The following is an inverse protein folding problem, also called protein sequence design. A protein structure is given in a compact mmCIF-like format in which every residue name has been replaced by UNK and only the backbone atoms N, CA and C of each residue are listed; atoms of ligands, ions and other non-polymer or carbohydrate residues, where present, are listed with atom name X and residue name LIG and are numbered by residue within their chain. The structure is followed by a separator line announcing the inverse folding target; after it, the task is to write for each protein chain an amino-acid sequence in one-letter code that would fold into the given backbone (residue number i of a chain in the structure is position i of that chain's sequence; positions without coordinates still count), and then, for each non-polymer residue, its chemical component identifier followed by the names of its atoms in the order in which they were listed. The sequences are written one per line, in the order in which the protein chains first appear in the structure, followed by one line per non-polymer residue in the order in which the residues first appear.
data_IF_837895429013
#
_entry.id   IF_837895429013
#
_cell.length_a   1.000
_cell.length_b   1.000
_cell.length_c   1.000
_cell.angle_alpha   90.00
_cell.angle_beta   90.00
_cell.angle_gamma   90.00
#
_symmetry.space_group_name_H-M   'P 1'
#
loop_
_entity.id
_entity.type
_entity.pdbx_description
1 polymer ?
#
# COMPACT_ATOMS: atom_id res chain seq x y z
N UNK A 1 -26.36 9.57 24.08
CA UNK A 1 -26.05 8.13 23.74
C UNK A 1 -25.14 7.66 22.65
N UNK A 2 -24.07 7.46 23.17
CA UNK A 2 -22.30 7.47 21.74
C UNK A 2 -23.07 5.67 21.11
N UNK A 3 -23.29 6.55 19.31
CA UNK A 3 -23.20 5.51 18.60
C UNK A 3 -22.00 4.55 18.68
N UNK A 4 -21.78 3.84 18.44
CA UNK A 4 -20.66 3.02 18.12
C UNK A 4 -19.98 3.81 17.04
N UNK A 5 -18.76 4.75 17.33
CA UNK A 5 -18.15 4.76 16.50
C UNK A 5 -17.48 3.97 15.57
N UNK A 6 -17.25 4.27 14.94
CA UNK A 6 -16.63 2.85 13.93
C UNK A 6 -15.43 2.83 13.70
N UNK A 7 -14.92 2.24 14.42
CA UNK A 7 -13.35 2.35 15.39
C UNK A 7 -12.66 2.04 13.88
N UNK A 8 -13.12 1.17 13.00
CA UNK A 8 -12.60 0.87 11.50
C UNK A 8 -12.66 2.28 10.79
N UNK A 9 -13.67 2.74 10.41
CA UNK A 9 -13.34 4.24 9.57
C UNK A 9 -12.65 5.32 10.13
N UNK A 10 -12.39 5.19 11.82
CA UNK A 10 -11.48 6.76 12.68
C UNK A 10 -10.24 5.96 12.30
N UNK A 11 -10.06 4.23 11.87
CA UNK A 11 -8.27 3.98 11.46
C UNK A 11 -7.98 4.21 10.45
N UNK A 12 -9.14 3.74 9.59
CA UNK A 12 -8.77 4.00 7.87
C UNK A 12 -8.70 5.09 7.04
N UNK A 13 -9.29 6.38 8.06
CA UNK A 13 -9.29 7.69 7.96
C UNK A 13 -8.16 8.52 8.36
N UNK A 14 -7.19 8.05 9.49
CA UNK A 14 -6.25 7.93 9.84
C UNK A 14 -4.43 7.51 9.29
N UNK A 15 -5.31 6.74 8.17
CA UNK A 15 -4.42 5.84 7.24
C UNK A 15 -3.89 4.67 8.15
N UNK A 16 -3.61 4.43 9.25
CA UNK A 16 -2.61 3.64 10.36
C UNK A 16 -3.23 2.27 10.49
N UNK A 17 -2.06 1.44 10.63
CA UNK A 17 -2.17 0.12 10.92
C UNK A 17 -3.02 -0.26 12.57
N UNK A 18 -3.46 -1.75 12.33
CA UNK A 18 -4.35 -1.51 14.07
C UNK A 18 -3.07 -2.14 14.89
N UNK A 19 -2.10 -2.19 14.34
CA UNK A 19 -1.03 -2.35 15.50
C UNK A 19 -0.74 -0.72 15.89
N UNK A 20 -0.26 0.08 14.94
CA UNK A 20 -0.05 1.32 15.47
C UNK A 20 -1.10 2.41 15.73
N UNK A 21 -2.58 1.81 15.68
CA UNK A 21 -3.52 2.41 16.33
C UNK A 21 -3.92 1.65 18.16
N UNK A 22 -3.13 0.46 18.03
CA UNK A 22 -3.39 -0.26 19.30
C UNK A 22 -2.33 0.52 20.16
N UNK A 23 -1.01 0.77 19.94
CA UNK A 23 0.08 1.40 20.57
C UNK A 23 -0.59 2.82 20.86
N UNK A 24 -1.02 3.25 20.03
CA UNK A 24 -1.56 4.75 20.38
C UNK A 24 -2.63 5.26 21.05
N UNK A 25 -3.41 3.94 21.27
CA UNK A 25 -4.51 3.89 22.25
C UNK A 25 -4.36 2.81 23.44
N UNK A 26 -2.59 2.60 23.81
CA UNK A 26 -2.66 1.92 24.80
C UNK A 26 -3.51 0.90 24.78
N UNK A 27 -3.28 -0.21 24.22
CA UNK A 27 -4.69 -1.40 24.49
C UNK A 27 -3.51 -2.29 23.12
N UNK A 28 -4.17 -3.78 23.10
CA UNK A 28 -3.36 -4.86 22.29
C UNK A 28 -4.09 -4.68 20.95
N UNK A 29 -2.84 -5.35 20.01
CA UNK A 29 -3.78 -5.38 18.75
C UNK A 29 -5.28 -6.42 18.50
N UNK A 30 -4.97 -7.24 19.32
CA UNK A 30 -6.29 -8.48 19.72
C UNK A 30 -7.52 -7.55 19.73
N UNK A 31 -7.54 -6.35 21.16
CA UNK A 31 -8.22 -5.86 21.05
C UNK A 31 -8.76 -4.98 20.23
N UNK A 32 -7.75 -4.51 19.56
CA UNK A 32 -8.42 -3.60 18.34
C UNK A 32 -9.06 -4.35 17.39
N UNK A 33 -8.81 -5.64 17.03
CA UNK A 33 -9.60 -6.42 16.13
C UNK A 33 -10.64 -7.33 16.59
N UNK A 34 -10.98 -7.41 18.03
CA UNK A 34 -12.14 -7.43 18.37
C UNK A 34 -13.45 -6.63 18.51
N UNK A 35 -12.80 -5.33 18.34
CA UNK A 35 -13.79 -4.21 18.59
C UNK A 35 -13.96 -3.36 16.76
N UNK A 36 -13.03 -4.14 16.67
CA UNK A 36 -13.50 -3.25 14.92
C UNK A 36 -14.42 -4.58 14.61
N UNK A 37 -14.24 -5.99 14.34
CA UNK A 37 -15.22 -6.62 14.01
C UNK A 37 -16.50 -6.91 14.86
N UNK A 38 -16.33 -6.10 15.82
CA UNK A 38 -17.45 -5.83 16.41
C UNK A 38 -18.20 -7.24 17.52
N UNK A 39 -17.24 -7.93 18.06
CA UNK A 39 -16.99 -8.71 18.71
C UNK A 39 -17.29 -8.67 20.20
N UNK A 40 -16.46 -6.91 20.29
CA UNK A 40 -16.31 -6.76 21.59
C UNK A 40 -16.59 -5.31 21.89
N UNK A 41 -17.34 -5.17 22.87
CA UNK A 41 -17.71 -3.44 22.77
C UNK A 41 -16.62 -2.58 23.50
N UNK A 42 -16.62 -1.66 22.98
CA UNK A 42 -15.59 -0.49 23.49
C UNK A 42 -15.74 -0.44 25.03
N UNK A 43 -14.98 -0.17 25.66
CA UNK A 43 -15.12 0.55 27.17
C UNK A 43 -15.14 1.78 27.07
N UNK A 44 -15.37 1.87 28.43
CA UNK A 44 -15.75 3.51 28.23
C UNK A 44 -14.74 4.52 28.61
N UNK A 45 -13.00 3.49 29.23
CA UNK A 45 -11.58 3.95 29.42
C UNK A 45 -11.63 4.57 28.02
N UNK A 46 -11.51 3.29 26.71
CA UNK A 46 -11.34 3.53 25.97
C UNK A 46 -11.76 4.32 24.65
N UNK A 47 -13.09 4.57 24.60
CA UNK A 47 -13.70 5.32 24.43
C UNK A 47 -12.68 7.32 24.86
N UNK A 48 -13.31 7.26 26.03
CA UNK A 48 -12.33 8.72 27.25
C UNK A 48 -10.68 8.48 25.64
N UNK A 49 -10.15 7.61 25.95
CA UNK A 49 -8.83 8.08 25.42
C UNK A 49 -8.66 7.93 23.82
N UNK A 50 -9.56 7.37 23.24
CA UNK A 50 -10.03 7.77 21.59
C UNK A 50 -10.24 9.16 21.64
N UNK A 51 -11.44 9.78 22.22
CA UNK A 51 -11.66 11.10 22.09
C UNK A 51 -10.56 12.08 22.37
N UNK A 52 -10.10 11.47 23.44
CA UNK A 52 -8.82 12.59 23.61
C UNK A 52 -7.54 12.49 22.33
N UNK A 53 -7.46 11.46 22.20
CA UNK A 53 -6.54 11.21 20.65
C UNK A 53 -7.14 11.73 19.15
N UNK A 54 -8.14 11.99 19.15
CA UNK A 54 -9.15 12.73 18.09
C UNK A 54 -9.16 13.88 18.23
N UNK A 55 -8.94 14.89 19.54
CA UNK A 55 -8.83 16.05 20.19
C UNK A 55 -7.29 16.56 19.78
N UNK A 56 -6.16 15.65 20.11
CA UNK A 56 -4.87 15.91 19.78
C UNK A 56 -4.43 15.86 18.59
N UNK A 57 -5.01 15.07 17.72
CA UNK A 57 -4.59 15.04 16.21
C UNK A 57 -5.79 14.81 15.28
N UNK A 58 -6.59 16.43 15.00
CA UNK A 58 -7.35 16.72 14.58
C UNK A 58 -6.75 16.10 13.08
N UNK A 59 -7.65 15.62 12.19
CA UNK A 59 -7.77 14.91 10.83
C UNK A 59 -7.64 16.38 10.44
N UNK A 60 -6.59 16.90 9.97
CA UNK A 60 -5.95 17.99 8.93
C UNK A 60 -6.13 17.30 7.66
N UNK A 61 -6.51 18.17 6.95
CA UNK A 61 -6.80 18.29 5.41
C UNK A 61 -5.42 17.56 4.45
N UNK A 62 -4.57 16.69 5.19
CA UNK A 62 -3.40 15.65 4.70
C UNK A 62 -4.42 14.26 4.08
N UNK A 63 -5.78 14.80 3.80
CA UNK A 63 -6.19 13.93 2.46
C UNK A 63 -4.93 14.01 1.26
N UNK A 64 -4.09 13.42 1.83
CA UNK A 64 -3.01 12.88 0.57
C UNK A 64 -3.57 11.81 -0.13
N UNK A 65 -4.21 12.39 -1.55
CA UNK A 65 -4.07 11.51 -2.88
C UNK A 65 -5.28 10.01 -2.43
N UNK A 66 -7.01 9.86 -1.99
CA UNK A 66 -7.06 8.80 -1.71
C UNK A 66 -6.80 8.52 -3.43
N UNK A 67 -6.37 7.43 -3.47
CA UNK A 67 -5.88 6.16 -4.28
C UNK A 67 -7.08 5.27 -4.70
N UNK A 68 -8.01 6.21 -5.48
CA UNK A 68 -9.14 5.53 -5.99
C UNK A 68 -9.00 4.18 -7.01
N UNK A 69 -7.97 4.81 -7.47
CA UNK A 69 -7.52 3.58 -8.77
C UNK A 69 -6.43 2.56 -7.69
N UNK A 70 -6.89 1.54 -7.59
CA UNK A 70 -6.22 0.56 -6.75
C UNK A 70 -4.70 0.18 -7.52
N UNK A 71 -3.58 0.72 -6.42
CA UNK A 71 -2.45 -0.09 -6.80
C UNK A 71 -1.68 -0.66 -5.49
N UNK A 72 -1.61 -1.59 -5.10
CA UNK A 72 -1.46 -2.57 -4.00
C UNK A 72 0.02 -2.06 -3.45
N UNK A 73 0.00 -2.28 -2.42
CA UNK A 73 1.42 -0.89 -1.18
C UNK A 73 2.22 -1.90 -1.05
N UNK A 74 3.08 -3.37 -1.82
CA UNK A 74 4.05 -3.78 -2.03
C UNK A 74 4.94 -3.41 -2.64
N UNK A 75 4.87 -2.45 -3.58
CA UNK A 75 5.80 -1.76 -4.73
C UNK A 75 6.76 -0.37 -4.44
N UNK A 76 6.14 0.54 -3.32
CA UNK A 76 5.99 1.90 -3.21
C UNK A 76 8.03 1.71 -2.75
N UNK A 77 8.52 0.75 -2.11
CA UNK A 77 10.59 0.92 -1.34
C UNK A 77 11.18 0.69 -2.24
N UNK A 78 11.17 0.52 -4.24
CA UNK A 78 11.96 0.67 -4.71
C UNK A 78 11.40 0.89 -6.47
N UNK A 79 12.01 2.51 -6.29
CA UNK A 79 12.67 3.32 -7.17
C UNK A 79 12.34 4.89 -7.44
N UNK A 80 13.28 5.53 -6.37
CA UNK A 80 14.08 6.76 -6.37
C UNK A 80 14.92 6.80 -7.87
N UNK A 81 14.33 6.72 -8.51
CA UNK A 81 14.77 7.58 -10.24
C UNK A 81 14.17 8.65 -9.92
N UNK A 82 15.18 9.85 -10.14
CA UNK A 82 14.49 11.50 -10.31
C UNK A 82 13.67 11.87 -11.57
N UNK A 83 13.73 10.38 -12.66
CA UNK A 83 13.84 10.50 -14.04
C UNK A 83 12.48 10.41 -14.57
N UNK A 84 11.64 10.63 -15.30
CA UNK A 84 10.15 10.05 -15.56
C UNK A 84 10.45 9.11 -16.34
N UNK A 85 9.25 8.14 -16.11
CA UNK A 85 9.18 6.43 -16.82
C UNK A 85 10.03 7.16 -17.83
N UNK A 86 9.96 7.31 -18.95
CA UNK A 86 10.25 7.06 -20.62
C UNK A 86 11.65 7.48 -20.57
N UNK A 87 12.34 8.12 -19.62
CA UNK A 87 13.97 8.38 -19.62
C UNK A 87 14.75 7.14 -19.16
N UNK A 88 13.77 6.69 -17.98
CA UNK A 88 14.46 5.12 -17.84
C UNK A 88 14.41 4.01 -18.90
N UNK A 89 13.39 3.94 -19.73
CA UNK A 89 13.49 3.02 -20.65
C UNK A 89 14.57 3.48 -21.88
N UNK A 90 15.44 4.76 -21.86
CA UNK A 90 15.63 4.39 -22.71
C UNK A 90 17.46 4.73 -22.40
N UNK A 91 17.53 4.88 -21.11
CA UNK A 91 18.64 4.18 -20.20
C UNK A 91 18.70 2.74 -20.19
N UNK A 92 17.92 1.73 -20.10
CA UNK A 92 17.92 0.46 -19.97
C UNK A 92 18.40 -0.01 -21.42
N UNK A 93 17.68 0.82 -21.99
CA UNK A 93 17.79 0.24 -23.89
C UNK A 93 19.45 0.22 -24.27
N UNK A 94 20.12 1.21 -23.75
CA UNK A 94 21.75 1.47 -23.97
C UNK A 94 22.84 0.93 -23.02
N UNK A 95 22.17 0.00 -22.26
CA UNK A 95 22.77 -1.18 -20.78
C UNK A 95 23.28 -1.85 -21.77
N UNK A 96 24.60 -2.11 -21.86
CA UNK A 96 25.27 -3.27 -22.48
C UNK A 96 25.09 -4.55 -21.87
N UNK A 97 23.97 -5.37 -21.68
CA UNK A 97 23.60 -6.91 -21.39
C UNK A 97 24.98 -7.86 -21.82
N UNK A 98 25.38 -7.89 -20.49
CA UNK A 98 27.00 -8.61 -21.01
C UNK A 98 25.99 -10.14 -21.21
N UNK A 99 24.73 -10.46 -21.17
CA UNK A 99 24.15 -11.59 -21.23
C UNK A 99 23.58 -11.61 -22.88
N UNK A 100 22.61 -10.95 -23.29
CA UNK A 100 21.87 -10.79 -24.36
C UNK A 100 22.70 -11.31 -25.65
N UNK A 101 22.54 -12.69 -25.77
CA UNK A 101 22.98 -13.61 -27.30
C UNK A 101 22.27 -12.61 -28.11
N UNK A 102 23.13 -12.30 -28.83
CA UNK A 102 22.39 -11.77 -30.26
C UNK A 102 21.78 -12.64 -30.89
N UNK A 103 20.24 -12.03 -31.78
CA UNK A 103 19.36 -12.89 -32.56
C UNK A 103 20.14 -13.20 -34.30
N UNK A 104 20.98 -14.18 -33.95
CA UNK A 104 21.73 -14.39 -35.07
C UNK A 104 20.27 -14.81 -35.94
N UNK A 105 20.16 -14.47 -37.21
CA UNK A 105 19.05 -14.55 -38.02
C UNK A 105 19.35 -15.95 -38.96
N UNK A 106 19.03 -17.30 -38.57
CA UNK A 106 19.10 -18.18 -39.09
C UNK A 106 18.44 -18.11 -40.22
N UNK A 107 18.76 -17.95 -41.65
CA UNK A 107 18.06 -18.25 -42.46
C UNK A 107 17.47 -19.31 -43.13
N UNK A 108 16.12 -20.04 -42.51
CA UNK A 108 15.35 -21.37 -42.57
C UNK A 108 15.71 -21.32 -44.52
N UNK A 109 16.88 -22.27 -44.76
CA UNK A 109 16.31 -22.87 -45.67
C UNK A 109 15.74 -24.18 -46.12
N UNK A 110 14.16 -23.39 -46.60
CA UNK A 110 13.26 -24.88 -47.26
C UNK A 110 13.63 -25.57 -48.10
N UNK A 111 14.50 -26.69 -48.14
CA UNK A 111 14.55 -28.01 -48.90
C UNK A 111 13.29 -28.73 -49.37
N UNK A 112 13.53 -28.08 -50.87
CA UNK A 112 11.72 -28.88 -51.74
C UNK A 112 12.30 -30.30 -52.05
N UNK A 113 11.32 -31.31 -51.30
CA UNK A 113 11.92 -32.79 -51.72
C UNK A 113 10.70 -33.03 -52.89
N UNK A 114 11.04 -33.16 -53.78
CA UNK A 114 10.17 -33.29 -55.45
C UNK A 114 9.74 -35.18 -54.95
N UNK A 115 8.12 -35.40 -54.71
CA UNK A 115 7.82 -36.63 -55.40
C UNK A 115 7.97 -37.01 -56.42
#
# INVERSE_FOLDING_TARGET
MFEAHNLLEIRELYGISQTDFARKLGITREVVNKMESGKMRVSKRTTARLQRYLLENPIGLNMGDVNILGKSSQDSEKRSSNLPFHKQLLLDKNSSAAYLVPLVGIKAQAGYVKG
#
